data_IF_716736897600
#
_entry.id   IF_716736897600
#
_cell.length_a   1.000
_cell.length_b   1.000
_cell.length_c   1.000
_cell.angle_alpha   90.00
_cell.angle_beta   90.00
_cell.angle_gamma   90.00
#
_symmetry.space_group_name_H-M   'P 1'
#
loop_
_entity.id
_entity.type
_entity.pdbx_description
1 polymer ?
#
# COMPACT_ATOMS: atom_id res chain seq x y z
N UNK A 1 -3.44 -19.11 1.99
CA UNK A 1 -3.05 -17.57 1.61
C UNK A 1 -1.81 -16.86 1.87
N UNK A 2 -1.20 -16.44 1.43
CA UNK A 2 0.22 -16.70 0.42
C UNK A 2 0.77 -15.19 0.82
N UNK A 3 2.18 -15.26 1.79
CA UNK A 3 2.26 -13.43 1.88
C UNK A 3 2.31 -12.76 0.85
N UNK A 4 2.40 -13.20 -0.55
CA UNK A 4 2.21 -12.38 -1.88
C UNK A 4 0.79 -11.69 -2.02
N UNK A 5 -0.81 -13.09 -1.42
CA UNK A 5 -1.72 -12.56 -1.80
C UNK A 5 -1.77 -11.61 -0.56
N UNK A 6 -1.36 -11.46 0.42
CA UNK A 6 -1.94 -11.02 1.55
C UNK A 6 -1.72 -9.10 1.20
N UNK A 7 -0.18 -9.36 1.14
CA UNK A 7 0.41 -8.07 0.61
C UNK A 7 -0.61 -7.32 -0.63
N UNK A 8 -1.09 -8.17 -1.14
CA UNK A 8 -1.82 -7.61 -2.66
C UNK A 8 -3.40 -6.81 -2.12
N UNK A 9 -3.66 -8.18 -1.11
CA UNK A 9 -4.99 -7.40 -0.33
C UNK A 9 -4.81 -6.19 0.39
N UNK A 10 -3.62 -5.53 0.98
CA UNK A 10 -3.53 -5.09 1.84
C UNK A 10 -3.39 -3.73 0.91
N UNK A 11 -2.77 -4.01 -0.53
CA UNK A 11 -2.48 -2.72 -1.24
C UNK A 11 -3.92 -1.97 -2.20
N UNK A 12 -4.77 -3.19 -2.22
CA UNK A 12 -6.32 -3.03 -2.77
C UNK A 12 -7.13 -2.07 -1.45
N UNK A 13 -6.50 -2.67 -0.05
CA UNK A 13 -7.45 -1.73 0.52
C UNK A 13 -7.16 -0.61 0.61
N UNK A 14 -5.46 -0.14 0.88
CA UNK A 14 -4.84 0.81 1.02
C UNK A 14 -5.75 2.05 -0.25
N UNK A 15 -5.61 1.37 -1.62
CA UNK A 15 -5.93 2.20 -2.53
C UNK A 15 -7.26 2.80 -2.40
N UNK A 16 -7.89 1.58 -2.21
CA UNK A 16 -9.70 2.24 -1.98
C UNK A 16 -9.89 3.36 -0.99
N UNK A 17 -9.03 2.77 0.62
CA UNK A 17 -9.43 4.26 1.35
C UNK A 17 -8.57 5.40 0.88
N UNK A 18 -7.39 4.93 -0.26
CA UNK A 18 -7.66 6.60 -0.09
C UNK A 18 -8.47 7.31 -1.27
N UNK A 19 -8.95 6.52 -1.93
CA UNK A 19 -9.94 7.02 -3.09
C UNK A 19 -11.12 7.72 -2.33
N UNK A 20 -11.22 6.75 -1.36
CA UNK A 20 -12.21 7.36 -0.35
C UNK A 20 -11.98 8.72 0.21
N UNK A 21 -10.86 8.54 0.88
CA UNK A 21 -10.87 9.95 1.03
C UNK A 21 -10.42 11.20 0.59
N UNK A 22 -9.89 10.92 -0.78
CA UNK A 22 -9.56 11.99 -1.50
C UNK A 22 -11.10 12.48 -1.77
N UNK A 23 -12.20 11.56 -2.17
CA UNK A 23 -13.54 12.34 -2.30
C UNK A 23 -13.98 13.06 -1.49
N UNK A 24 -13.51 12.94 0.04
CA UNK A 24 -14.18 13.62 0.83
C UNK A 24 -13.33 15.47 1.05
N UNK A 25 -12.38 15.49 0.57
CA UNK A 25 -11.81 16.64 0.54
C UNK A 25 -11.73 18.17 1.96
N UNK A 26 -12.31 17.55 2.70
CA UNK A 26 -12.01 18.13 3.98
C UNK A 26 -10.45 18.12 5.09
N UNK A 27 -9.64 18.83 5.78
CA UNK A 27 -8.79 18.94 6.39
C UNK A 27 -7.72 17.97 6.65
N UNK A 28 -8.47 16.80 7.58
CA UNK A 28 -8.23 15.85 8.20
C UNK A 28 -8.10 14.34 6.76
N UNK A 29 -9.31 14.48 6.09
CA UNK A 29 -8.38 13.48 4.94
C UNK A 29 -7.24 14.23 3.87
N UNK A 30 -6.95 15.21 3.88
CA UNK A 30 -5.97 15.20 3.27
C UNK A 30 -4.73 14.61 3.96
N UNK A 31 -4.74 14.90 5.18
CA UNK A 31 -4.17 14.28 5.97
C UNK A 31 -3.77 12.37 6.32
N UNK A 32 -4.31 12.13 5.93
CA UNK A 32 -5.18 10.44 6.16
C UNK A 32 -4.57 10.19 4.40
N UNK A 33 -4.74 10.72 3.29
CA UNK A 33 -4.20 10.72 1.82
C UNK A 33 -2.63 10.57 1.96
N UNK A 34 -2.12 11.23 2.79
CA UNK A 34 -0.53 11.50 2.48
C UNK A 34 -0.38 10.42 3.51
N UNK A 35 -0.95 10.04 4.40
CA UNK A 35 -0.17 9.26 5.57
C UNK A 35 -0.44 7.72 4.83
N UNK A 36 -1.51 7.30 4.29
CA UNK A 36 -1.89 6.49 3.34
C UNK A 36 -1.34 6.02 2.14
N UNK A 37 -0.84 6.99 1.63
CA UNK A 37 0.31 6.94 0.02
C UNK A 37 1.55 6.68 0.57
N UNK A 38 1.95 6.92 1.86
CA UNK A 38 3.57 6.59 2.22
C UNK A 38 3.17 4.96 2.51
N UNK A 39 2.04 4.74 3.22
CA UNK A 39 2.07 3.14 3.56
C UNK A 39 2.35 2.45 2.67
N UNK A 40 0.87 3.00 1.64
CA UNK A 40 0.95 2.06 -0.01
C UNK A 40 2.13 1.89 -0.74
N UNK A 41 3.23 2.86 -0.60
CA UNK A 41 4.20 3.19 -1.29
C UNK A 41 5.39 2.12 -0.46
N UNK A 42 5.42 1.82 0.60
CA UNK A 42 6.52 1.04 1.30
C UNK A 42 5.95 -0.03 0.89
N UNK A 43 4.43 -0.53 0.76
CA UNK A 43 3.60 -2.13 1.04
C UNK A 43 4.37 -2.47 -0.70
N UNK A 44 4.13 -1.72 -1.69
CA UNK A 44 4.76 -1.72 -2.78
C UNK A 44 6.20 -2.00 -2.70
N UNK A 45 6.59 -1.63 -2.32
CA UNK A 45 8.39 -1.58 -2.52
C UNK A 45 8.61 -2.79 -1.88
N UNK A 46 7.77 -3.22 -0.61
CA UNK A 46 8.30 -4.61 -0.03
C UNK A 46 7.04 -5.75 -0.80
N UNK A 47 6.24 -5.24 -1.48
CA UNK A 47 5.89 -6.69 -2.35
C UNK A 47 6.78 -6.70 -3.66
N UNK A 48 7.68 -5.82 -4.08
CA UNK A 48 8.65 -6.47 -5.21
C UNK A 48 10.09 -6.89 -5.11
N UNK A 49 10.26 -6.46 -3.64
CA UNK A 49 11.71 -7.17 -2.73
C UNK A 49 11.59 -8.45 -3.20
N UNK A 50 9.98 -8.70 -2.60
CA UNK A 50 9.35 -10.58 -1.73
C UNK A 50 9.45 -11.11 -3.25
N UNK A 51 9.14 -10.27 -4.44
CA UNK A 51 8.97 -11.10 -6.11
C UNK A 51 10.73 -11.43 -6.34
N UNK A 52 11.28 -10.04 -6.12
CA UNK A 52 13.15 -10.56 -6.04
C UNK A 52 13.45 -11.16 -4.97
N UNK A 53 13.20 -11.90 -3.92
CA UNK A 53 13.65 -12.74 -2.92
C UNK A 53 14.25 -13.85 -3.63
N UNK A 54 13.52 -14.21 -4.50
CA UNK A 54 14.17 -16.19 -4.81
C UNK A 54 15.29 -15.67 -6.23
N UNK A 55 15.77 -14.74 -6.11
CA UNK A 55 16.73 -14.07 -6.99
C UNK A 55 18.13 -13.13 -6.67
N UNK A 56 17.96 -13.23 -4.93
CA UNK A 56 18.77 -12.39 -4.71
C UNK A 56 19.13 -13.31 -3.62
N UNK A 57 20.42 -13.69 -3.54
CA UNK A 57 21.01 -14.67 -2.53
C UNK A 57 22.05 -13.56 -1.26
N UNK A 58 21.33 -13.48 -0.22
CA UNK A 58 22.00 -13.19 0.74
C UNK A 58 23.15 -13.69 1.88
#
# INVERSE_FOLDING_TARGET
MTLQQKIENEIAILRGLIDRYKRSADSESIYMVIAYEYGLQALIEVYEMSKQNEVIPF
#
